data_IF_686334431940
#
_entry.id   IF_686334431940
#
_cell.length_a   1.000
_cell.length_b   1.000
_cell.length_c   1.000
_cell.angle_alpha   90.00
_cell.angle_beta   90.00
_cell.angle_gamma   90.00
#
_symmetry.space_group_name_H-M   'P 1'
#
loop_
_entity.id
_entity.type
_entity.pdbx_description
1 polymer ?
#
# COMPACT_ATOMS: atom_id res chain seq x y z
N UNK A 1 -9.61 -11.82 2.42
CA UNK A 1 -9.33 -11.63 3.70
C UNK A 1 -10.23 -10.18 3.45
N UNK A 2 -10.82 -9.23 4.29
CA UNK A 2 -11.41 -7.76 3.99
C UNK A 2 -10.21 -6.86 4.29
N UNK A 3 -9.99 -5.64 3.56
CA UNK A 3 -8.78 -4.82 4.11
C UNK A 3 -9.53 -3.98 5.06
N UNK A 4 -8.43 -3.87 6.05
CA UNK A 4 -8.96 -3.33 7.66
C UNK A 4 -9.67 -1.85 7.48
N UNK A 5 -8.53 -0.73 6.32
CA UNK A 5 -9.20 0.42 5.93
C UNK A 5 -10.41 0.53 5.88
N UNK A 6 -11.08 -0.46 4.99
CA UNK A 6 -12.53 -0.37 4.38
C UNK A 6 -13.24 -0.55 5.80
N UNK A 7 -12.76 -1.67 6.90
CA UNK A 7 -13.84 -1.62 8.00
C UNK A 7 -13.52 -0.37 9.05
N UNK A 8 -12.34 0.04 9.25
CA UNK A 8 -12.40 1.95 10.07
C UNK A 8 -13.29 2.52 9.27
N UNK A 9 -13.67 2.76 7.50
CA UNK A 9 -14.56 3.65 7.56
C UNK A 9 -15.97 3.46 8.07
N UNK A 10 -16.65 1.82 7.94
CA UNK A 10 -17.79 1.98 8.25
C UNK A 10 -17.76 2.00 9.84
N UNK A 11 -16.28 1.69 10.57
CA UNK A 11 -16.51 1.94 11.84
C UNK A 11 -16.76 3.85 12.25
N UNK A 12 -15.91 4.58 11.42
CA UNK A 12 -15.87 6.03 11.74
C UNK A 12 -17.27 6.24 11.17
N UNK A 13 -18.31 5.89 10.39
CA UNK A 13 -19.57 6.18 9.86
C UNK A 13 -20.62 5.90 11.09
N UNK A 14 -20.73 4.61 11.55
CA UNK A 14 -20.68 4.48 12.74
C UNK A 14 -21.25 5.18 13.84
N UNK A 15 -20.05 5.36 14.21
CA UNK A 15 -19.27 6.83 15.20
C UNK A 15 -20.20 7.84 14.75
N UNK A 16 -20.28 8.67 13.93
CA UNK A 16 -21.08 9.91 13.11
C UNK A 16 -22.35 9.97 14.13
N UNK A 17 -22.81 8.62 14.47
CA UNK A 17 -24.46 8.41 14.83
C UNK A 17 -24.49 8.83 16.23
N UNK A 18 -23.35 8.65 16.82
CA UNK A 18 -23.23 8.51 17.90
C UNK A 18 -22.38 9.76 18.86
N UNK A 19 -21.35 10.59 17.99
CA UNK A 19 -20.68 11.48 18.66
C UNK A 19 -20.78 12.34 17.46
N UNK A 20 -20.26 13.53 17.65
CA UNK A 20 -19.88 14.77 16.83
C UNK A 20 -18.95 15.25 16.35
N UNK A 21 -18.24 15.91 14.82
CA UNK A 21 -17.17 15.76 14.20
C UNK A 21 -16.04 16.35 15.67
N UNK A 22 -14.90 15.71 15.39
CA UNK A 22 -13.86 16.23 16.03
C UNK A 22 -14.16 16.46 17.71
N UNK A 23 -15.41 15.18 18.27
CA UNK A 23 -15.02 14.46 19.63
C UNK A 23 -14.21 13.52 19.71
N UNK A 24 -12.82 13.59 20.36
CA UNK A 24 -12.08 12.66 21.30
C UNK A 24 -12.70 11.44 21.40
N UNK A 25 -14.07 11.19 22.00
CA UNK A 25 -14.51 10.31 21.88
C UNK A 25 -14.76 9.47 21.27
N UNK A 26 -15.24 10.01 19.73
CA UNK A 26 -15.24 9.20 19.02
C UNK A 26 -14.36 8.55 17.96
N UNK A 27 -13.20 8.74 18.46
CA UNK A 27 -11.68 8.29 18.02
C UNK A 27 -11.17 7.03 19.37
N UNK A 28 -11.79 7.78 20.22
CA UNK A 28 -11.59 6.46 21.60
C UNK A 28 -12.40 4.94 21.01
N UNK A 29 -14.08 4.99 20.57
CA UNK A 29 -14.78 4.52 20.42
C UNK A 29 -14.55 3.86 19.59
N UNK A 30 -14.15 3.89 18.65
CA UNK A 30 -13.28 3.43 16.74
C UNK A 30 -12.00 2.90 16.99
N UNK A 31 -11.22 3.21 18.09
CA UNK A 31 -9.64 2.74 18.16
C UNK A 31 -10.03 1.58 19.10
N UNK A 32 -11.30 1.59 20.15
CA UNK A 32 -11.45 0.08 21.10
C UNK A 32 -12.31 -0.85 20.03
N UNK A 33 -13.24 -0.53 19.20
CA UNK A 33 -13.81 -1.04 18.25
C UNK A 33 -12.94 -1.95 17.16
N UNK A 34 -12.25 -1.12 16.36
CA UNK A 34 -11.02 -1.83 15.69
C UNK A 34 -10.24 -2.75 16.47
N UNK A 35 -9.39 -2.17 17.72
CA UNK A 35 -9.01 -3.48 18.75
C UNK A 35 -9.79 -5.14 18.46
N UNK A 36 -10.95 -4.70 18.94
CA UNK A 36 -11.93 -5.93 18.90
C UNK A 36 -12.14 -6.93 18.07
N UNK A 37 -12.12 -6.04 16.30
CA UNK A 37 -12.40 -6.76 15.48
C UNK A 37 -11.05 -7.31 14.93
N UNK A 38 -9.30 -6.83 15.26
CA UNK A 38 -8.52 -7.18 15.00
C UNK A 38 -8.22 -8.63 16.31
N UNK A 39 -8.69 -8.52 17.27
CA UNK A 39 -8.86 -10.11 17.92
C UNK A 39 -9.97 -10.69 18.28
N UNK A 40 -10.37 -10.78 16.35
CA UNK A 40 -11.56 -11.85 16.07
C UNK A 40 -12.89 -11.29 16.32
N UNK A 41 -13.20 -10.34 16.69
CA UNK A 41 -14.81 -10.20 17.75
C UNK A 41 -15.52 -8.89 17.22
N UNK A 42 -15.29 -9.54 15.61
CA UNK A 42 -16.26 -8.77 14.70
C UNK A 42 -17.58 -8.84 15.16
N UNK A 43 -18.37 -10.11 15.37
CA UNK A 43 -19.56 -9.99 16.15
C UNK A 43 -20.00 -9.39 17.47
N UNK A 44 -19.35 -9.80 18.12
CA UNK A 44 -19.48 -8.74 19.43
C UNK A 44 -19.56 -7.35 19.22
N UNK A 45 -18.74 -6.34 18.14
CA UNK A 45 -18.72 -5.61 17.96
C UNK A 45 -20.35 -4.77 17.26
N UNK A 46 -20.13 -5.97 15.99
CA UNK A 46 -21.36 -5.12 15.25
C UNK A 46 -23.08 -5.40 16.22
N UNK A 47 -22.80 -6.38 17.88
CA UNK A 47 -23.75 -6.38 18.68
C UNK A 47 -23.52 -5.20 19.55
N UNK A 48 -22.62 -4.89 19.87
CA UNK A 48 -22.62 -3.03 20.55
C UNK A 48 -22.44 -2.60 19.71
N UNK A 49 -22.78 -1.97 18.46
CA UNK A 49 -23.24 -0.86 17.63
C UNK A 49 -24.41 -0.99 17.72
N UNK A 50 -25.02 -1.77 17.64
CA UNK A 50 -26.78 -1.97 16.97
C UNK A 50 -27.82 -1.77 18.56
N UNK A 51 -26.89 -2.14 19.68
CA UNK A 51 -27.44 -1.95 21.60
C UNK A 51 -27.17 -0.28 21.53
N UNK A 52 -26.06 0.41 21.38
CA UNK A 52 -25.69 1.76 21.48
C UNK A 52 -26.68 2.26 20.71
N UNK A 53 -26.97 2.35 19.05
CA UNK A 53 -28.10 2.89 18.68
C UNK A 53 -28.92 2.86 19.54
N UNK A 54 -29.86 1.30 19.85
CA UNK A 54 -31.04 1.11 20.67
C UNK A 54 -31.37 2.34 21.81
N UNK A 55 -30.17 1.94 22.39
CA UNK A 55 -29.81 2.79 23.82
C UNK A 55 -30.09 4.49 23.67
N UNK A 56 -29.49 4.91 22.46
CA UNK A 56 -29.87 6.35 22.58
C UNK A 56 -31.13 6.71 22.06
N UNK A 57 -31.81 5.68 21.45
CA UNK A 57 -33.27 5.94 20.89
C UNK A 57 -32.55 6.25 19.40
N UNK A 58 -32.34 6.45 18.97
CA UNK A 58 -31.69 6.85 17.50
C UNK A 58 -32.91 6.46 16.45
N UNK A 59 -33.63 7.24 15.67
CA UNK A 59 -34.66 6.91 14.98
C UNK A 59 -34.02 6.11 13.65
N UNK A 60 -35.23 6.01 12.46
CA UNK A 60 -34.33 5.24 11.77
C UNK A 60 -33.31 5.54 10.68
N UNK A 61 -33.65 6.96 10.53
CA UNK A 61 -32.72 7.97 9.94
C UNK A 61 -31.41 7.92 10.58
N UNK A 62 -31.25 8.52 11.44
CA UNK A 62 -29.89 8.66 12.35
C UNK A 62 -29.48 7.04 12.57
N UNK A 63 -29.29 6.47 12.87
CA UNK A 63 -29.14 4.92 13.01
C UNK A 63 -28.82 3.93 11.48
N UNK A 64 -28.98 5.13 10.29
CA UNK A 64 -29.22 4.00 9.18
C UNK A 64 -27.42 3.54 8.87
N UNK A 65 -26.35 4.40 9.11
CA UNK A 65 -25.15 4.40 9.30
C UNK A 65 -24.64 2.98 10.21
N UNK A 66 -25.11 3.16 11.18
CA UNK A 66 -24.90 2.13 12.49
C UNK A 66 -25.23 0.68 12.60
N UNK A 67 -26.72 0.21 11.73
CA UNK A 67 -27.14 -0.59 11.27
C UNK A 67 -26.48 -1.29 10.11
N UNK A 68 -26.17 -0.52 9.22
CA UNK A 68 -25.66 -0.68 8.02
C UNK A 68 -23.80 -1.18 8.32
N UNK A 69 -23.00 -0.68 9.31
CA UNK A 69 -21.89 -0.91 9.90
C UNK A 69 -21.82 -2.32 10.63
N UNK A 70 -23.16 -2.66 11.39
CA UNK A 70 -23.27 -4.15 12.44
C UNK A 70 -23.91 -4.81 10.76
N UNK A 71 -24.41 -4.72 10.09
CA UNK A 71 -24.44 -5.67 9.14
C UNK A 71 -23.68 -6.31 8.02
N UNK A 72 -23.30 -4.91 7.41
CA UNK A 72 -21.48 -5.30 7.05
C UNK A 72 -20.25 -6.14 7.73
N UNK A 73 -20.29 -5.96 9.17
CA UNK A 73 -19.80 -6.84 9.78
C UNK A 73 -19.64 -8.01 10.40
N UNK A 74 -21.45 -8.34 10.05
CA UNK A 74 -21.93 -9.87 10.50
C UNK A 74 -21.65 -10.84 8.90
N UNK A 75 -22.11 -9.63 7.66
CA UNK A 75 -22.23 -10.31 6.63
C UNK A 75 -20.50 -10.84 6.14
N UNK A 76 -19.27 -10.01 6.69
CA UNK A 76 -17.76 -10.25 6.22
C UNK A 76 -17.31 -11.02 7.25
N UNK A 77 -18.08 -11.63 8.35
CA UNK A 77 -17.61 -12.15 9.55
C UNK A 77 -16.51 -13.31 9.18
N UNK A 78 -16.65 -13.95 8.07
CA UNK A 78 -16.13 -15.24 7.91
C UNK A 78 -14.39 -14.41 7.24
N UNK A 79 -14.64 -13.19 6.39
CA UNK A 79 -13.51 -12.40 6.05
C UNK A 79 -12.62 -11.72 6.83
N UNK A 80 -13.13 -11.61 7.92
CA UNK A 80 -11.93 -10.70 9.53
C UNK A 80 -11.81 -11.91 9.94
N UNK A 81 -10.72 -12.91 9.54
CA UNK A 81 -9.74 -13.51 10.40
C UNK A 81 -8.40 -12.63 10.49
N UNK A 82 -8.57 -11.86 11.09
CA UNK A 82 -7.08 -11.08 10.94
C UNK A 82 -6.58 -11.43 12.33
N UNK A 83 -6.53 -12.19 13.39
CA UNK A 83 -6.10 -12.97 14.34
C UNK A 83 -4.98 -13.66 13.20
N UNK A 84 -5.36 -14.20 12.60
CA UNK A 84 -4.64 -15.48 11.91
C UNK A 84 -3.91 -14.97 10.86
N UNK A 85 -4.38 -13.65 10.45
CA UNK A 85 -2.93 -12.57 9.42
C UNK A 85 -2.66 -12.18 9.43
N UNK A 86 -2.35 -11.49 11.05
CA UNK A 86 -1.53 -10.48 12.11
C UNK A 86 -0.52 -12.10 12.57
N UNK A 87 -1.04 -13.13 12.34
CA UNK A 87 0.22 -14.19 13.49
C UNK A 87 0.60 -14.67 12.17
N UNK A 88 0.07 -14.63 10.92
CA UNK A 88 1.17 -15.16 9.43
C UNK A 88 2.14 -14.00 8.98
N UNK A 89 1.86 -12.76 9.58
CA UNK A 89 2.87 -11.73 8.85
C UNK A 89 2.24 -11.39 8.19
N UNK A 90 0.83 -11.36 7.35
CA UNK A 90 0.10 -11.21 6.02
C UNK A 90 -0.20 -9.56 6.61
N UNK A 91 -0.13 -9.20 5.20
CA UNK A 91 -0.68 -7.75 4.85
C UNK A 91 -2.50 -8.29 5.53
N UNK A 92 -2.61 -6.96 6.22
CA UNK A 92 -4.38 -6.79 6.73
C UNK A 92 -5.30 -5.59 6.11
N UNK A 93 -4.16 -4.45 5.16
CA UNK A 93 -4.72 -3.68 4.83
C UNK A 93 -3.71 -2.91 3.29
N UNK A 94 -4.83 -2.48 2.14
CA UNK A 94 -4.07 -2.17 1.68
C UNK A 94 -3.37 -0.98 1.09
N UNK A 95 -3.28 -0.14 2.11
CA UNK A 95 -1.95 0.79 2.17
C UNK A 95 -0.62 0.52 1.37
N UNK A 96 -0.14 -0.65 1.67
CA UNK A 96 1.07 -0.69 1.35
C UNK A 96 1.27 -0.39 -0.13
N UNK A 97 0.02 -1.45 -0.66
CA UNK A 97 0.13 -1.85 -2.65
C UNK A 97 -0.38 -0.49 -3.01
N UNK A 98 -1.04 0.69 -2.11
CA UNK A 98 -1.84 2.16 -2.87
C UNK A 98 -0.33 2.55 -2.97
N UNK A 99 0.49 2.54 -2.03
CA UNK A 99 1.70 3.17 -1.41
C UNK A 99 2.92 2.80 -2.78
N UNK A 100 2.52 1.58 -2.60
CA UNK A 100 3.47 0.93 -4.03
C UNK A 100 3.07 1.44 -5.58
N UNK A 101 1.72 1.70 -6.04
CA UNK A 101 1.00 1.96 -7.16
C UNK A 101 1.93 3.32 -7.07
N UNK A 102 1.48 4.12 -6.29
CA UNK A 102 1.64 5.53 -6.37
C UNK A 102 3.05 5.52 -6.55
N UNK A 103 4.18 5.20 -5.84
CA UNK A 103 5.75 5.35 -5.53
C UNK A 103 6.26 4.86 -7.09
N UNK A 104 5.73 3.25 -7.22
CA UNK A 104 6.41 3.15 -8.19
C UNK A 104 6.12 2.82 -9.67
N UNK A 105 4.51 2.89 -9.43
CA UNK A 105 3.55 3.13 -11.43
C UNK A 105 3.58 4.96 -11.01
N UNK A 106 2.40 5.23 -10.68
CA UNK A 106 1.93 6.63 -10.84
C UNK A 106 3.20 7.87 -11.39
N UNK A 107 4.53 8.22 -9.81
CA UNK A 107 5.41 9.21 -10.09
C UNK A 107 6.39 8.88 -11.17
N UNK A 108 6.53 7.73 -11.79
CA UNK A 108 6.84 7.34 -13.41
C UNK A 108 6.64 7.28 -14.50
N UNK A 109 5.00 6.61 -14.66
CA UNK A 109 4.07 6.22 -15.52
C UNK A 109 3.26 7.49 -16.15
N UNK A 110 2.61 8.29 -15.03
CA UNK A 110 1.69 9.18 -15.52
C UNK A 110 2.42 10.66 -15.62
N UNK A 111 3.41 10.64 -16.06
CA UNK A 111 4.23 11.74 -16.43
C UNK A 111 3.56 12.08 -17.67
N UNK A 112 3.16 13.14 -17.92
CA UNK A 112 2.53 13.94 -19.17
C UNK A 112 3.56 13.76 -20.42
N UNK A 113 2.76 13.20 -21.32
CA UNK A 113 3.84 13.28 -22.65
C UNK A 113 4.66 12.49 -22.55
N UNK A 114 5.32 11.22 -21.72
CA UNK A 114 5.29 9.76 -21.74
C UNK A 114 4.70 8.98 -22.64
N UNK A 115 5.06 8.69 -23.81
CA UNK A 115 4.80 6.80 -24.20
C UNK A 115 5.21 6.08 -23.41
N UNK A 116 4.74 4.56 -23.21
CA UNK A 116 5.37 3.58 -22.85
C UNK A 116 4.50 2.56 -23.45
N UNK A 117 5.92 2.07 -24.15
CA UNK A 117 5.77 0.75 -24.69
C UNK A 117 6.15 -0.46 -23.64
N UNK A 118 4.73 -1.31 -23.51
CA UNK A 118 5.19 -2.35 -22.37
C UNK A 118 6.76 -3.08 -22.04
N UNK A 119 7.47 -3.33 -22.89
CA UNK A 119 8.63 -3.89 -22.63
C UNK A 119 9.52 -2.62 -21.90
N UNK A 120 9.61 -1.40 -22.49
CA UNK A 120 9.92 -0.12 -22.10
C UNK A 120 9.34 -0.07 -20.21
N UNK A 121 8.38 0.08 -20.14
CA UNK A 121 7.53 0.27 -18.75
C UNK A 121 7.32 -0.96 -17.98
N UNK A 122 7.43 -2.20 -18.40
CA UNK A 122 7.82 -3.15 -17.41
C UNK A 122 9.19 -3.24 -16.70
N UNK A 123 10.35 -2.99 -17.91
CA UNK A 123 11.91 -2.79 -17.31
C UNK A 123 11.60 -1.86 -16.10
N UNK A 124 11.41 -0.34 -16.18
CA UNK A 124 11.16 0.64 -15.23
C UNK A 124 10.92 -0.26 -14.15
N UNK A 125 9.21 -0.86 -14.21
CA UNK A 125 8.60 -1.05 -13.05
C UNK A 125 9.73 -2.13 -12.11
N UNK A 126 10.69 -3.19 -12.69
CA UNK A 126 11.07 -3.80 -11.87
C UNK A 126 12.54 -3.02 -11.91
N UNK A 127 12.87 -2.04 -12.34
CA UNK A 127 14.16 -1.47 -11.73
C UNK A 127 13.82 -0.52 -10.76
N UNK A 128 12.67 0.27 -11.13
CA UNK A 128 12.23 0.73 -9.30
C UNK A 128 11.57 -0.11 -8.41
N UNK A 129 11.01 -1.47 -8.31
CA UNK A 129 10.93 -1.96 -7.73
C UNK A 129 12.01 -2.81 -6.62
N UNK A 130 13.10 -3.27 -7.58
CA UNK A 130 15.03 -3.33 -6.83
C UNK A 130 15.40 -1.88 -5.94
N UNK A 131 15.14 -0.79 -6.24
CA UNK A 131 15.60 0.05 -5.75
C UNK A 131 14.58 0.58 -4.43
N UNK A 132 13.57 0.39 -4.64
CA UNK A 132 12.75 0.60 -3.73
C UNK A 132 12.55 -1.03 -2.27
N UNK A 133 13.03 -2.09 -2.92
CA UNK A 133 13.36 -3.23 -1.77
C UNK A 133 14.75 -3.18 -1.11
N UNK A 134 15.94 -1.92 -1.76
CA UNK A 134 17.22 -2.14 -1.36
C UNK A 134 18.03 -3.21 -1.83
N UNK A 135 17.36 -3.95 -2.75
CA UNK A 135 18.14 -5.46 -3.47
C UNK A 135 18.61 -4.52 -5.08
N UNK A 136 18.84 -3.38 -5.48
CA UNK A 136 19.49 -2.60 -6.75
C UNK A 136 20.90 -3.09 -6.83
N UNK A 137 21.60 -2.93 -5.93
CA UNK A 137 22.99 -3.25 -5.78
C UNK A 137 23.26 -4.79 -5.81
N UNK A 138 22.61 -5.39 -5.09
CA UNK A 138 22.22 -6.91 -4.87
C UNK A 138 22.19 -7.74 -6.42
N UNK A 139 21.31 -7.47 -7.16
CA UNK A 139 20.92 -7.33 -8.29
C UNK A 139 21.88 -7.28 -9.58
N UNK A 140 23.11 -6.04 -9.53
CA UNK A 140 23.53 -5.79 -10.49
C UNK A 140 25.17 -6.91 -10.02
N UNK A 141 25.49 -6.93 -8.69
CA UNK A 141 26.12 -7.77 -8.50
C UNK A 141 25.94 -9.33 -8.92
N UNK A 142 25.00 -9.82 -8.85
CA UNK A 142 24.71 -11.19 -9.40
C UNK A 142 24.53 -11.18 -11.26
N UNK A 143 24.08 -10.15 -11.78
CA UNK A 143 24.17 -9.87 -13.06
C UNK A 143 25.46 -9.68 -14.01
N UNK A 144 26.25 -8.58 -13.37
CA UNK A 144 27.38 -8.14 -14.50
C UNK A 144 28.23 -9.39 -14.57
N UNK A 145 28.47 -10.67 -13.51
CA UNK A 145 29.42 -11.25 -13.86
C UNK A 145 28.71 -12.43 -15.21
N UNK A 146 27.68 -12.45 -15.51
CA UNK A 146 26.99 -12.98 -16.67
C UNK A 146 26.88 -12.60 -17.91
N UNK A 147 27.51 -10.93 -17.77
CA UNK A 147 27.22 -10.26 -18.87
C UNK A 147 28.84 -10.26 -19.90
N UNK A 148 28.78 -11.65 -20.44
CA UNK A 148 29.52 -11.59 -21.38
C UNK A 148 30.34 -9.84 -22.12
N UNK A 149 32.01 -9.91 -22.15
CA UNK A 149 32.19 -8.57 -22.69
C UNK A 149 32.07 -8.62 -24.26
N UNK A 150 31.52 -9.38 -24.84
CA UNK A 150 31.51 -9.11 -25.81
C UNK A 150 29.68 -8.84 -25.90
N UNK A 151 28.75 -8.99 -24.89
CA UNK A 151 27.22 -8.12 -24.97
C UNK A 151 27.31 -7.03 -24.88
N UNK A 152 28.14 -6.39 -23.56
CA UNK A 152 28.38 -5.20 -23.66
C UNK A 152 28.88 -4.37 -24.60
N UNK A 153 29.50 -4.89 -25.63
CA UNK A 153 30.25 -4.11 -26.75
C UNK A 153 28.89 -3.59 -27.85
N UNK A 154 28.15 -4.92 -28.06
CA UNK A 154 27.09 -5.02 -29.01
C UNK A 154 26.19 -4.19 -28.82
N UNK A 155 25.75 -3.72 -27.30
CA UNK A 155 24.81 -2.75 -27.06
C UNK A 155 24.98 -1.05 -27.34
N UNK A 156 26.85 -0.76 -26.89
CA UNK A 156 27.11 0.39 -27.04
C UNK A 156 27.78 0.55 -28.93
N UNK A 157 27.64 -0.14 -29.59
CA UNK A 157 28.33 -0.01 -30.84
C UNK A 157 26.49 0.34 -32.13
N UNK A 158 25.33 0.01 -31.38
CA UNK A 158 23.90 -0.20 -31.76
C UNK A 158 23.87 1.48 -31.60
N UNK A 159 24.30 2.03 -30.74
CA UNK A 159 23.57 3.41 -30.24
C UNK A 159 24.92 4.84 -30.43
N UNK A 160 25.28 4.62 -31.15
CA UNK A 160 26.50 5.97 -31.31
C UNK A 160 26.40 7.09 -30.40
N UNK A 161 26.05 6.92 -29.43
CA UNK A 161 26.61 7.72 -27.87
C UNK A 161 27.80 7.08 -26.94
N UNK A 162 28.85 8.19 -26.87
CA UNK A 162 29.64 7.26 -26.14
C UNK A 162 29.51 7.70 -24.43
N UNK A 163 29.25 6.42 -24.03
CA UNK A 163 29.18 6.04 -22.48
C UNK A 163 30.51 5.57 -21.88
N UNK A 164 31.32 7.03 -21.14
CA UNK A 164 32.66 6.47 -20.78
C UNK A 164 32.21 5.64 -19.38
N UNK A 165 32.61 4.50 -19.28
CA UNK A 165 32.71 4.06 -18.25
C UNK A 165 33.90 4.03 -17.64
N UNK A 166 34.26 4.30 -16.73
CA UNK A 166 35.73 4.94 -16.21
C UNK A 166 35.28 3.32 -15.02
N UNK A 167 36.31 2.43 -15.32
CA UNK A 167 37.18 1.20 -14.19
C UNK A 167 38.24 2.01 -13.65
N UNK A 168 37.85 2.31 -12.47
CA UNK A 168 38.43 2.24 -11.14
C UNK A 168 40.32 2.48 -11.37
N UNK A 169 40.37 4.06 -10.38
CA UNK A 169 41.48 4.47 -10.28
C UNK A 169 41.88 6.08 -9.73
N UNK A 170 41.68 6.25 -9.13
CA UNK A 170 42.05 7.43 -8.13
C UNK A 170 41.41 8.95 -8.32
N UNK A 171 40.89 9.23 -7.17
CA UNK A 171 40.71 10.72 -6.62
C UNK A 171 40.71 11.71 -7.77
N UNK A 172 39.94 12.42 -7.89
CA UNK A 172 39.12 13.92 -7.79
C UNK A 172 38.21 14.06 -8.47
N UNK A 173 36.84 14.52 -7.80
CA UNK A 173 35.91 15.61 -7.84
C UNK A 173 35.21 15.69 -9.55
N UNK A 174 34.48 15.33 -9.69
CA UNK A 174 33.45 15.77 -10.60
C UNK A 174 31.85 15.50 -10.76
N UNK A 175 31.09 16.33 -10.47
CA UNK A 175 29.56 15.68 -10.71
C UNK A 175 29.11 15.63 -11.90
N UNK A 176 28.82 14.60 -12.16
CA UNK A 176 27.86 14.59 -13.39
C UNK A 176 27.12 14.11 -12.91
N UNK A 177 25.72 14.67 -13.37
CA UNK A 177 24.45 14.33 -12.83
C UNK A 177 23.83 14.06 -13.78
N UNK A 178 23.27 12.22 -13.60
CA UNK A 178 22.42 11.40 -14.63
C UNK A 178 21.44 12.21 -14.70
N UNK A 179 20.83 12.97 -15.44
CA UNK A 179 19.34 13.04 -16.04
C UNK A 179 18.93 11.48 -16.43
N UNK A 180 18.31 11.11 -16.30
CA UNK A 180 17.16 9.67 -16.91
C UNK A 180 16.15 10.17 -17.10
#
# INVERSE_FOLDING_TARGET
>A
MVDFIHVLEYLWRAAWCFFDEADRQAEQWVRTHAQAILAGRAGIVAAAIRRKATYHGLDPGHRHDADTAAAYLISKRRYLDYPTALARGWPIATGVIEGACRHLIADRMDITGARWGLPGAEAILKLRALSSNGDFDTYWTLRLPNISSAQLKRHVDTRGGRLRVGLGGGCRGERSVLCL
#
